data_IF_399366199416
#
_entry.id   IF_399366199416
#
_cell.length_a   1.000
_cell.length_b   1.000
_cell.length_c   1.000
_cell.angle_alpha   90.00
_cell.angle_beta   90.00
_cell.angle_gamma   90.00
#
_symmetry.space_group_name_H-M   'P 1'
#
loop_
_entity.id
_entity.type
_entity.pdbx_description
1 polymer ?
#
# COMPACT_ATOMS: atom_id res chain seq x y z
N UNK A 1 -18.60 46.63 5.91
CA UNK A 1 -19.31 45.46 5.08
C UNK A 1 -19.00 45.72 3.98
N UNK A 2 -17.97 44.73 3.16
CA UNK A 2 -17.48 45.59 2.06
C UNK A 2 -18.34 44.44 1.18
N UNK A 3 -19.14 45.09 0.08
CA UNK A 3 -19.98 44.53 -1.22
C UNK A 3 -18.96 44.65 -1.86
N UNK A 4 -19.31 43.51 -2.56
CA UNK A 4 -18.07 43.12 -3.66
C UNK A 4 -19.27 43.57 -5.11
N UNK A 5 -17.94 44.09 -5.79
CA UNK A 5 -18.63 46.06 -6.57
C UNK A 5 -18.79 45.12 -7.68
N UNK A 6 -18.43 44.25 -8.74
CA UNK A 6 -19.04 43.20 -9.84
C UNK A 6 -19.82 42.06 -9.99
N UNK A 7 -20.40 41.60 -10.68
CA UNK A 7 -21.53 40.11 -11.19
C UNK A 7 -20.64 39.34 -11.09
N UNK A 8 -19.34 39.35 -11.53
CA UNK A 8 -18.02 38.53 -11.84
C UNK A 8 -17.48 38.25 -10.56
N UNK A 9 -17.25 39.23 -9.42
CA UNK A 9 -16.77 39.00 -7.99
C UNK A 9 -18.21 37.66 -7.30
N UNK A 10 -19.19 38.12 -7.93
CA UNK A 10 -20.22 37.12 -7.34
C UNK A 10 -20.29 36.05 -8.36
N UNK A 11 -19.73 35.53 -9.62
CA UNK A 11 -20.24 34.54 -9.92
C UNK A 11 -18.97 33.49 -9.69
N UNK A 12 -17.38 34.26 -9.58
CA UNK A 12 -15.80 33.88 -8.94
C UNK A 12 -16.45 32.94 -6.99
N UNK A 13 -17.29 33.82 -6.47
CA UNK A 13 -17.61 33.40 -5.21
C UNK A 13 -17.77 32.12 -5.31
N UNK A 14 -19.54 32.19 -5.92
CA UNK A 14 -20.35 30.91 -6.01
C UNK A 14 -19.62 30.05 -6.74
N UNK A 15 -18.70 30.15 -7.86
CA UNK A 15 -17.91 28.93 -8.14
C UNK A 15 -16.88 28.31 -7.45
N UNK A 16 -16.14 29.21 -7.02
CA UNK A 16 -15.37 28.51 -5.07
C UNK A 16 -16.16 27.71 -4.46
N UNK A 17 -17.05 28.73 -4.08
CA UNK A 17 -18.45 27.48 -3.05
C UNK A 17 -18.58 26.44 -3.46
N UNK A 18 -18.59 26.64 -4.83
CA UNK A 18 -19.22 25.05 -5.50
C UNK A 18 -18.45 24.46 -5.87
N UNK A 19 -17.16 24.73 -5.83
CA UNK A 19 -15.65 23.62 -5.58
C UNK A 19 -15.49 22.85 -4.01
N UNK A 20 -15.53 23.64 -3.22
CA UNK A 20 -15.25 23.60 -1.69
C UNK A 20 -16.47 22.69 -1.47
N UNK A 21 -17.69 23.03 -1.54
CA UNK A 21 -18.70 22.13 -1.56
C UNK A 21 -18.46 20.51 -2.17
N UNK A 22 -18.45 20.99 -3.73
CA UNK A 22 -17.88 19.29 -4.64
C UNK A 22 -16.72 18.98 -3.43
N UNK A 23 -15.65 19.02 -3.16
CA UNK A 23 -14.66 18.67 -2.34
C UNK A 23 -14.95 18.32 -1.21
N UNK A 24 -15.64 18.80 -0.42
CA UNK A 24 -16.52 18.08 0.92
C UNK A 24 -17.48 17.02 0.49
N UNK A 25 -18.17 17.22 -0.29
CA UNK A 25 -19.10 16.04 -0.89
C UNK A 25 -17.82 14.90 -0.74
N UNK A 26 -16.86 15.10 -1.93
CA UNK A 26 -16.05 14.06 -2.37
C UNK A 26 -15.37 13.62 -1.07
N UNK A 27 -14.87 14.23 -0.33
CA UNK A 27 -13.79 13.56 0.61
C UNK A 27 -14.62 13.15 1.49
N UNK A 28 -16.28 13.49 2.12
CA UNK A 28 -17.37 12.62 3.06
C UNK A 28 -17.04 11.67 2.52
N UNK A 29 -17.69 11.12 1.43
CA UNK A 29 -17.92 9.97 0.73
C UNK A 29 -16.74 9.01 0.83
N UNK A 30 -15.44 9.84 0.42
CA UNK A 30 -14.58 8.88 0.27
C UNK A 30 -13.92 8.35 1.65
N UNK A 31 -14.38 8.76 2.64
CA UNK A 31 -13.85 8.86 3.84
C UNK A 31 -14.81 7.76 4.77
N UNK A 32 -16.33 7.96 4.37
CA UNK A 32 -16.83 7.57 5.49
C UNK A 32 -18.04 6.48 4.45
N UNK A 33 -18.01 6.55 3.70
CA UNK A 33 -18.46 5.30 3.02
C UNK A 33 -17.89 3.82 3.00
N UNK A 34 -19.10 3.00 2.74
CA UNK A 34 -18.64 1.24 2.72
C UNK A 34 -19.10 1.33 1.84
N UNK A 35 -18.26 -0.23 0.82
CA UNK A 35 -18.63 -1.12 -0.06
C UNK A 35 -19.46 -2.61 0.67
N UNK A 36 -21.10 -2.39 0.58
CA UNK A 36 -21.80 -3.16 0.65
C UNK A 36 -22.26 -4.08 -0.26
N UNK A 37 -21.61 -5.60 -0.28
CA UNK A 37 -21.56 -5.98 -1.53
C UNK A 37 -20.75 -5.86 -2.73
N UNK A 38 -20.69 -7.43 -3.50
CA UNK A 38 -19.68 -7.30 -4.68
C UNK A 38 -18.19 -7.79 -4.54
N UNK A 39 -18.40 -9.37 -4.39
CA UNK A 39 -17.18 -10.16 -4.14
C UNK A 39 -17.02 -10.46 -5.48
N UNK A 40 -17.40 -10.12 -6.70
CA UNK A 40 -18.00 -10.68 -7.94
C UNK A 40 -17.55 -9.75 -8.94
N UNK A 41 -17.59 -8.69 -8.65
CA UNK A 41 -17.24 -7.48 -9.53
C UNK A 41 -18.16 -6.60 -10.17
N UNK A 42 -19.65 -7.08 -9.82
CA UNK A 42 -20.68 -6.02 -9.75
C UNK A 42 -20.63 -4.74 -9.43
N UNK A 43 -21.16 -4.13 -9.83
CA UNK A 43 -21.33 -2.90 -9.00
C UNK A 43 -21.73 -2.25 -7.37
N UNK A 44 -20.29 -2.34 -6.48
CA UNK A 44 -20.44 -2.19 -5.24
C UNK A 44 -20.86 -0.70 -4.47
N UNK A 45 -22.14 -0.61 -4.28
CA UNK A 45 -22.52 0.71 -4.12
C UNK A 45 -21.78 0.89 -2.88
N UNK A 46 -22.02 1.87 -2.93
CA UNK A 46 -21.18 2.72 -1.58
C UNK A 46 -21.61 3.58 -0.99
N UNK A 47 -21.96 3.55 0.36
CA UNK A 47 -23.13 3.21 1.37
C UNK A 47 -22.61 4.22 2.70
N UNK A 48 -23.05 5.37 2.57
CA UNK A 48 -22.83 5.65 4.21
C UNK A 48 -23.70 5.49 4.84
N UNK A 49 -23.47 5.06 5.91
CA UNK A 49 -24.36 4.40 7.60
C UNK A 49 -24.51 5.34 8.44
N UNK A 50 -25.49 6.27 8.85
CA UNK A 50 -25.39 7.02 9.81
C UNK A 50 -25.02 6.19 10.92
N UNK A 51 -24.29 7.48 12.05
CA UNK A 51 -23.24 6.43 13.17
C UNK A 51 -22.38 4.85 12.94
N UNK A 52 -22.58 4.35 11.83
CA UNK A 52 -21.97 3.75 11.32
C UNK A 52 -20.41 4.54 11.14
N UNK A 53 -20.31 5.34 10.29
CA UNK A 53 -19.72 6.23 9.96
C UNK A 53 -18.55 6.79 10.87
N UNK A 54 -18.93 6.79 12.50
CA UNK A 54 -18.14 7.50 13.26
C UNK A 54 -17.33 6.38 14.18
N UNK A 55 -17.26 5.27 13.77
CA UNK A 55 -16.46 4.73 13.98
C UNK A 55 -14.90 4.64 13.48
N UNK A 56 -13.82 4.61 14.31
CA UNK A 56 -12.63 5.20 13.65
C UNK A 56 -11.93 3.84 13.08
N UNK A 57 -10.72 3.29 12.43
CA UNK A 57 -10.24 2.66 12.06
C UNK A 57 -9.32 1.94 13.61
N UNK A 58 -9.19 0.70 13.92
CA UNK A 58 -8.54 -0.36 14.57
C UNK A 58 -8.44 -1.63 14.13
N UNK A 59 -7.30 -2.39 14.37
CA UNK A 59 -6.41 -3.22 13.99
C UNK A 59 -6.18 -4.47 15.11
N UNK A 60 -6.68 -5.47 15.58
CA UNK A 60 -7.72 -6.50 14.66
C UNK A 60 -9.39 -5.11 15.07
N UNK A 61 -10.29 -5.52 14.38
CA UNK A 61 -11.20 -4.69 14.71
C UNK A 61 -11.65 -5.85 15.89
N UNK A 62 -13.09 -4.93 16.48
CA UNK A 62 -14.34 -5.64 17.42
C UNK A 62 -14.89 -5.56 17.12
N UNK A 63 -15.61 -4.61 15.75
CA UNK A 63 -16.71 -4.43 16.12
C UNK A 63 -16.96 -4.87 14.30
N UNK A 64 -18.00 -5.34 13.69
CA UNK A 64 -18.31 -5.95 12.44
C UNK A 64 -19.77 -4.90 11.52
N UNK A 65 -19.79 -4.94 10.52
CA UNK A 65 -21.15 -4.48 10.05
C UNK A 65 -21.47 -5.74 9.00
N UNK A 66 -22.64 -5.92 9.46
CA UNK A 66 -23.35 -7.04 8.75
C UNK A 66 -24.31 -6.87 7.94
N UNK A 67 -24.65 -7.24 6.94
CA UNK A 67 -26.20 -6.79 5.98
C UNK A 67 -26.89 -7.94 6.15
N UNK A 68 -28.33 -7.67 6.53
CA UNK A 68 -29.39 -8.49 7.24
C UNK A 68 -30.04 -9.02 5.83
N UNK A 69 -30.16 -10.06 5.36
CA UNK A 69 -30.37 -10.67 4.33
C UNK A 69 -31.84 -10.98 4.74
N UNK A 70 -32.34 -10.79 5.67
CA UNK A 70 -33.92 -11.66 6.24
C UNK A 70 -34.46 -10.70 6.75
N UNK A 71 -34.32 -9.44 7.65
CA UNK A 71 -34.91 -8.64 7.44
C UNK A 71 -35.08 -7.22 6.21
N UNK A 72 -34.42 -6.44 5.74
CA UNK A 72 -34.15 -6.01 4.53
C UNK A 72 -32.73 -5.47 4.47
N UNK A 73 -32.21 -6.18 2.99
CA UNK A 73 -31.08 -6.08 2.44
C UNK A 73 -30.89 -4.49 2.36
N UNK A 74 -31.51 -3.75 2.89
CA UNK A 74 -31.05 -2.27 3.22
C UNK A 74 -30.59 -1.96 4.34
N UNK A 75 -30.62 -2.70 5.59
CA UNK A 75 -30.55 -3.22 7.03
C UNK A 75 -29.40 -3.49 7.03
N UNK A 76 -27.90 -2.53 7.49
CA UNK A 76 -27.14 -2.87 8.45
C UNK A 76 -27.05 -2.72 9.79
N UNK A 77 -26.74 -4.11 10.49
CA UNK A 77 -26.24 -4.17 11.83
C UNK A 77 -24.82 -3.86 12.32
N UNK A 78 -24.58 -3.58 13.79
CA UNK A 78 -23.42 -3.19 13.95
C UNK A 78 -23.02 -4.03 14.64
N UNK A 79 -22.48 -5.04 14.76
CA UNK A 79 -22.22 -6.07 15.83
C UNK A 79 -20.85 -6.60 16.29
N UNK A 80 -20.60 -6.98 17.46
CA UNK A 80 -19.23 -6.71 17.87
C UNK A 80 -18.53 -8.26 17.45
N UNK A 81 -17.63 -8.32 16.87
CA UNK A 81 -16.88 -9.43 17.17
C UNK A 81 -15.86 -10.24 18.23
N UNK A 82 -16.12 -10.14 19.31
CA UNK A 82 -15.02 -10.01 20.41
C UNK A 82 -15.62 -9.60 21.37
N UNK A 83 -15.67 -10.45 22.62
CA UNK A 83 -16.62 -10.21 23.70
C UNK A 83 -15.58 -9.34 24.42
N UNK A 84 -15.58 -7.87 24.71
CA UNK A 84 -15.23 -6.69 25.23
C UNK A 84 -14.71 -7.43 26.81
N UNK A 85 -13.66 -7.52 27.35
CA UNK A 85 -13.07 -7.39 28.68
C UNK A 85 -13.47 -5.74 29.34
N UNK A 86 -15.07 -5.89 29.88
CA UNK A 86 -15.26 -4.80 30.96
C UNK A 86 -15.04 -4.75 32.12
N UNK A 87 -14.06 -5.22 32.51
CA UNK A 87 -13.36 -4.96 33.78
C UNK A 87 -12.31 -3.69 33.44
N UNK A 88 -12.02 -3.03 32.44
CA UNK A 88 -11.46 -1.87 32.04
C UNK A 88 -13.16 -0.91 32.30
N UNK A 89 -12.51 1.04 32.95
CA UNK A 89 -13.37 1.60 32.61
C UNK A 89 -13.34 1.70 31.67
N UNK A 90 -15.34 1.98 31.44
CA UNK A 90 -16.43 1.67 29.99
C UNK A 90 -15.54 3.32 29.07
N UNK A 91 -14.92 3.75 30.23
CA UNK A 91 -14.38 5.57 29.28
C UNK A 91 -12.93 4.80 28.10
N UNK A 92 -12.46 3.82 28.38
CA UNK A 92 -11.22 3.11 27.87
C UNK A 92 -11.14 1.87 26.64
N UNK A 93 -13.10 1.58 26.43
CA UNK A 93 -13.21 0.56 25.90
C UNK A 93 -13.53 1.14 24.14
N UNK A 94 -12.50 1.44 23.54
CA UNK A 94 -12.22 2.20 21.88
C UNK A 94 -13.22 0.81 20.89
N UNK A 95 -14.47 0.86 20.41
CA UNK A 95 -15.01 0.37 19.54
C UNK A 95 -14.47 1.08 18.18
N UNK A 96 -13.77 -0.23 17.11
CA UNK A 96 -13.59 0.42 16.02
C UNK A 96 -13.76 -1.08 14.91
N UNK A 97 -13.84 -0.37 13.42
CA UNK A 97 -13.84 -1.36 12.72
C UNK A 97 -12.24 -1.45 11.71
N UNK A 98 -12.52 -2.27 10.77
CA UNK A 98 -11.08 -1.75 9.95
C UNK A 98 -11.37 -1.93 9.18
N UNK A 99 -10.54 -0.59 8.09
CA UNK A 99 -10.98 -0.08 7.18
C UNK A 99 -10.12 -0.40 5.91
N UNK A 100 -9.52 -1.84 6.56
CA UNK A 100 -8.86 -2.78 5.23
C UNK A 100 -7.31 -2.22 5.32
N UNK A 101 -6.01 -3.66 4.85
CA UNK A 101 -5.05 -3.27 5.33
C UNK A 101 -4.39 -3.24 3.98
N UNK A 102 -4.46 -3.04 2.89
CA UNK A 102 -4.44 -3.31 1.92
C UNK A 102 -3.18 -2.33 1.15
N UNK A 103 -3.28 -0.91 2.09
CA UNK A 103 -1.89 -0.26 1.38
C UNK A 103 -2.04 0.96 2.05
N UNK A 104 -0.67 1.31 2.81
CA UNK A 104 -0.42 2.09 3.73
C UNK A 104 -0.60 3.51 2.91
N UNK A 105 -0.52 3.99 2.09
CA UNK A 105 -0.73 4.84 1.26
C UNK A 105 -2.27 5.34 1.56
N UNK A 106 -3.14 4.58 1.61
CA UNK A 106 -4.62 5.04 1.53
C UNK A 106 -4.90 5.52 2.33
N UNK A 107 -4.39 5.46 3.85
CA UNK A 107 -4.83 5.55 5.01
C UNK A 107 -4.10 6.93 5.53
N UNK A 108 -3.36 7.32 4.72
CA UNK A 108 -2.55 8.85 4.81
C UNK A 108 -3.43 9.75 3.44
N UNK A 109 -3.61 9.40 2.19
CA UNK A 109 -4.33 9.85 1.40
C UNK A 109 -5.72 10.66 0.90
N UNK A 110 -6.18 9.19 1.92
CA UNK A 110 -7.83 9.53 2.08
C UNK A 110 -8.57 9.52 3.14
N UNK A 111 -7.63 9.05 4.31
CA UNK A 111 -8.25 9.02 5.35
C UNK A 111 -7.28 10.34 6.25
N UNK A 112 -6.49 10.87 6.11
CA UNK A 112 -5.26 11.49 7.05
C UNK A 112 -4.76 11.23 8.33
N UNK A 113 -4.26 9.95 8.14
CA UNK A 113 -3.73 9.68 8.97
C UNK A 113 -3.19 8.16 9.00
N UNK A 114 -1.88 7.27 9.86
CA UNK A 114 -1.50 6.78 9.48
C UNK A 114 -0.68 5.52 9.77
N UNK A 115 -0.94 4.03 9.22
CA UNK A 115 -1.25 2.93 10.31
C UNK A 115 0.34 2.25 10.32
N UNK A 116 0.62 2.33 11.33
CA UNK A 116 2.18 1.98 11.42
C UNK A 116 1.97 -0.10 11.78
N UNK A 117 0.46 -0.56 12.11
CA UNK A 117 0.14 -1.89 12.28
C UNK A 117 0.50 -2.55 10.81
N UNK A 118 0.74 -1.87 9.77
CA UNK A 118 0.32 -2.66 8.12
C UNK A 118 1.34 -3.67 8.21
N UNK A 119 0.76 -4.91 8.30
CA UNK A 119 1.54 -6.19 7.96
C UNK A 119 2.52 -6.25 6.66
N UNK A 120 1.94 -5.45 5.27
CA UNK A 120 3.06 -5.58 4.05
C UNK A 120 2.59 -3.97 3.79
N UNK A 121 3.99 -3.98 2.67
CA UNK A 121 4.00 -2.60 2.32
C UNK A 121 4.06 -3.31 0.69
N UNK A 122 3.55 -2.16 -0.14
CA UNK A 122 4.32 -2.33 -1.67
C UNK A 122 5.57 -1.90 -1.70
N UNK A 123 5.87 -3.08 -2.91
CA UNK A 123 7.35 -3.30 -3.11
C UNK A 123 7.89 -1.84 -3.92
N UNK A 124 6.90 -1.37 -4.32
CA UNK A 124 7.47 0.03 -5.49
C UNK A 124 8.06 -0.39 -6.47
N UNK A 125 7.74 -1.79 -6.89
CA UNK A 125 7.97 -2.46 -8.54
C UNK A 125 7.21 -2.23 -9.54
N UNK A 126 7.06 -1.81 -10.32
CA UNK A 126 6.08 -1.54 -11.50
C UNK A 126 6.63 -1.59 -13.15
N UNK A 127 6.03 -2.65 -13.91
CA UNK A 127 6.11 -3.02 -14.65
C UNK A 127 5.93 -2.30 -15.85
N UNK A 128 6.05 -1.24 -16.61
CA UNK A 128 5.56 -0.16 -17.74
C UNK A 128 4.67 -0.89 -18.38
N UNK A 129 5.04 -2.24 -19.20
CA UNK A 129 3.82 -2.98 -20.04
C UNK A 129 4.28 -4.55 -19.59
N UNK A 130 3.27 -4.54 -18.69
CA UNK A 130 3.77 -6.08 -18.13
C UNK A 130 2.94 -6.98 -19.35
N UNK A 131 3.52 -8.11 -19.90
CA UNK A 131 3.18 -9.54 -20.90
C UNK A 131 1.46 -10.10 -19.83
N UNK A 132 0.89 -10.27 -20.26
CA UNK A 132 -0.12 -11.40 -19.83
C UNK A 132 0.12 -12.54 -18.99
N UNK A 133 1.27 -13.06 -18.91
CA UNK A 133 2.12 -14.06 -18.63
C UNK A 133 2.39 -13.46 -17.19
N UNK A 134 2.92 -12.31 -17.14
CA UNK A 134 3.55 -11.11 -15.92
C UNK A 134 2.38 -10.62 -15.37
N UNK A 135 1.34 -11.03 -16.02
CA UNK A 135 -0.03 -10.38 -14.95
C UNK A 135 -0.27 -11.47 -14.13
N UNK A 136 -0.20 -12.83 -14.98
CA UNK A 136 -0.85 -14.32 -14.21
C UNK A 136 0.16 -14.37 -13.14
N UNK A 137 1.18 -13.67 -13.20
CA UNK A 137 2.15 -13.81 -11.48
C UNK A 137 1.88 -13.15 -10.74
N UNK A 138 1.36 -12.00 -10.94
CA UNK A 138 0.48 -11.13 -10.01
C UNK A 138 1.43 -9.94 -9.95
N UNK A 139 1.88 -9.65 -11.34
CA UNK A 139 2.60 -8.54 -11.20
C UNK A 139 1.92 -7.13 -10.94
N UNK A 140 0.50 -7.18 -11.56
CA UNK A 140 -0.18 -5.60 -11.11
C UNK A 140 -0.89 -6.03 -9.64
N UNK A 141 -0.89 -6.93 -8.98
CA UNK A 141 -1.64 -7.15 -8.25
C UNK A 141 -0.62 -6.37 -6.54
N UNK A 142 -1.26 -5.44 -6.30
CA UNK A 142 -0.66 -4.78 -5.18
C UNK A 142 -0.52 -5.16 -4.28
N UNK A 143 -1.51 -6.08 -3.81
CA UNK A 143 -1.64 -6.65 -2.72
C UNK A 143 -0.46 -8.38 -2.31
N UNK A 144 -0.26 -8.53 -3.40
CA UNK A 144 0.81 -9.25 -3.53
C UNK A 144 2.24 -9.10 -3.67
N UNK A 145 2.62 -7.54 -4.55
CA UNK A 145 3.35 -7.34 -4.86
C UNK A 145 4.33 -6.44 -3.57
N UNK A 146 4.31 -7.06 -2.48
CA UNK A 146 4.78 -6.34 -1.26
C UNK A 146 6.02 -6.99 -0.51
N UNK A 147 6.62 -6.08 0.53
CA UNK A 147 7.29 -6.81 1.39
C UNK A 147 6.42 -7.05 2.98
N UNK A 148 6.92 -7.95 3.76
CA UNK A 148 6.34 -8.13 5.39
C UNK A 148 7.25 -6.82 5.98
N UNK A 149 6.40 -5.87 6.86
CA UNK A 149 6.89 -5.06 7.42
C UNK A 149 7.34 -5.23 8.78
N UNK A 150 7.30 -6.58 9.15
CA UNK A 150 7.85 -6.97 10.54
C UNK A 150 9.34 -7.27 10.26
N UNK A 151 9.54 -8.30 9.09
CA UNK A 151 11.16 -8.88 8.65
C UNK A 151 11.36 -8.02 7.49
N UNK A 152 11.22 -7.47 6.55
CA UNK A 152 11.49 -7.75 5.69
C UNK A 152 11.47 -8.42 3.98
N UNK A 153 10.82 -9.32 4.58
CA UNK A 153 10.72 -10.21 3.63
C UNK A 153 9.71 -10.54 2.15
N UNK A 154 10.12 -10.35 1.20
CA UNK A 154 9.53 -10.36 -0.01
C UNK A 154 8.83 -11.19 -0.37
N UNK A 155 7.62 -10.77 -0.81
CA UNK A 155 6.86 -11.79 -1.44
C UNK A 155 6.88 -12.94 -2.54
N UNK A 156 6.42 -13.54 -2.85
CA UNK A 156 6.75 -14.96 -4.26
C UNK A 156 6.26 -13.91 -5.48
N UNK A 157 5.25 -13.36 -5.43
CA UNK A 157 4.78 -12.86 -6.71
C UNK A 157 5.82 -11.30 -6.98
N UNK A 158 6.61 -10.99 -6.51
CA UNK A 158 7.54 -10.48 -6.49
C UNK A 158 8.85 -10.67 -6.93
N UNK A 159 9.46 -12.04 -6.65
CA UNK A 159 10.50 -12.88 -7.07
C UNK A 159 9.90 -13.48 -8.30
N UNK A 160 9.43 -13.86 -8.41
CA UNK A 160 8.32 -14.66 -9.90
C UNK A 160 8.61 -13.63 -10.95
N UNK A 161 7.72 -12.38 -10.44
CA UNK A 161 7.41 -11.42 -11.59
C UNK A 161 9.04 -10.70 -12.19
N UNK A 162 10.28 -10.92 -10.84
CA UNK A 162 11.48 -10.10 -11.11
C UNK A 162 12.25 -11.37 -12.18
N UNK A 163 12.11 -12.55 -11.95
CA UNK A 163 12.80 -13.30 -12.91
C UNK A 163 12.32 -13.64 -13.84
N UNK A 164 10.40 -13.50 -14.21
CA UNK A 164 10.28 -13.51 -15.31
C UNK A 164 10.50 -12.79 -16.28
N UNK A 165 10.69 -11.44 -15.96
CA UNK A 165 11.75 -10.08 -16.48
C UNK A 165 13.12 -10.83 -16.77
N UNK A 166 13.34 -11.26 -16.15
CA UNK A 166 14.79 -11.57 -16.35
C UNK A 166 14.93 -12.58 -17.35
N UNK A 167 14.40 -13.23 -17.55
CA UNK A 167 13.66 -14.62 -18.43
C UNK A 167 13.84 -14.24 -19.17
N UNK A 168 13.21 -12.88 -20.08
CA UNK A 168 13.09 -12.55 -21.51
C UNK A 168 14.40 -12.29 -22.07
N UNK A 169 15.37 -12.90 -21.64
CA UNK A 169 17.02 -12.99 -22.58
C UNK A 169 16.94 -14.15 -22.66
N UNK A 170 16.22 -14.99 -22.17
CA UNK A 170 16.49 -17.07 -22.27
C UNK A 170 15.11 -17.28 -22.71
N UNK A 171 14.78 -17.10 -23.48
CA UNK A 171 13.26 -17.59 -24.05
C UNK A 171 12.35 -18.90 -23.74
N UNK A 172 13.12 -20.13 -23.79
CA UNK A 172 13.11 -21.46 -23.48
C UNK A 172 12.84 -21.38 -21.94
N UNK A 173 13.92 -20.97 -21.36
CA UNK A 173 13.60 -20.51 -19.89
C UNK A 173 12.62 -20.04 -18.92
N UNK A 174 12.34 -18.84 -19.95
CA UNK A 174 10.91 -18.32 -19.64
C UNK A 174 9.36 -18.84 -19.91
N UNK A 175 9.24 -19.68 -20.93
CA UNK A 175 8.18 -20.41 -21.16
C UNK A 175 8.53 -21.66 -20.17
N UNK A 176 9.56 -22.13 -20.25
CA UNK A 176 9.48 -23.60 -19.07
C UNK A 176 8.92 -23.14 -17.54
N UNK A 177 9.30 -22.07 -17.00
CA UNK A 177 9.26 -21.30 -15.53
C UNK A 177 7.89 -21.03 -15.80
N UNK A 178 7.15 -20.47 -16.77
CA UNK A 178 5.56 -19.96 -16.49
C UNK A 178 4.69 -21.15 -16.83
N UNK A 179 5.26 -22.24 -17.45
CA UNK A 179 4.47 -23.50 -17.80
C UNK A 179 4.41 -23.83 -16.39
N UNK A 180 4.96 -24.13 -15.50
CA UNK A 180 6.17 -24.45 -13.96
C UNK A 180 4.80 -23.44 -13.59
N UNK A 181 4.88 -22.49 -13.28
CA UNK A 181 4.04 -21.83 -12.46
C UNK A 181 2.41 -22.17 -12.71
N UNK A 182 1.90 -22.48 -13.98
CA UNK A 182 0.49 -22.71 -14.48
C UNK A 182 0.01 -24.02 -13.83
N UNK A 183 1.01 -25.05 -14.06
CA UNK A 183 1.13 -26.43 -13.68
C UNK A 183 0.80 -26.21 -12.21
N UNK A 184 1.14 -25.33 -11.05
CA UNK A 184 1.77 -25.55 -9.83
C UNK A 184 3.13 -26.26 -9.64
N UNK A 185 3.96 -26.89 -10.66
CA UNK A 185 5.41 -27.73 -10.22
C UNK A 185 6.23 -26.28 -10.06
N UNK A 186 6.61 -26.97 -8.15
CA UNK A 186 6.95 -25.91 -7.62
C UNK A 186 8.67 -26.58 -7.62
N UNK A 187 8.73 -27.61 -8.38
CA UNK A 187 10.40 -28.36 -8.24
C UNK A 187 10.83 -27.99 -9.04
N UNK A 188 10.09 -27.93 -10.58
CA UNK A 188 11.28 -27.00 -11.89
C UNK A 188 10.95 -25.17 -11.83
N UNK A 189 9.86 -25.09 -10.76
CA UNK A 189 9.75 -23.39 -10.50
C UNK A 189 10.81 -22.76 -9.48
N UNK A 190 11.33 -24.46 -9.04
CA UNK A 190 12.61 -24.00 -7.66
C UNK A 190 13.76 -23.92 -8.57
N UNK A 191 14.13 -24.58 -9.67
CA UNK A 191 15.56 -25.69 -10.11
C UNK A 191 15.50 -24.20 -10.98
N UNK A 192 14.84 -23.40 -11.54
CA UNK A 192 14.72 -22.75 -12.30
C UNK A 192 14.96 -20.99 -11.54
N UNK A 193 14.72 -20.46 -10.50
CA UNK A 193 14.98 -19.89 -9.22
C UNK A 193 16.26 -20.35 -9.10
N UNK A 194 16.95 -21.30 -8.56
CA UNK A 194 18.37 -21.35 -8.16
C UNK A 194 19.27 -20.98 -9.23
N UNK A 195 18.39 -21.30 -10.92
CA UNK A 195 19.60 -20.77 -11.93
C UNK A 195 19.94 -19.38 -11.68
N UNK A 196 19.16 -18.61 -11.80
CA UNK A 196 18.96 -17.21 -11.79
C UNK A 196 18.68 -16.18 -10.67
N UNK A 197 19.14 -17.47 -9.24
CA UNK A 197 18.93 -16.80 -7.78
C UNK A 197 19.58 -15.33 -7.82
N UNK A 198 21.65 -15.37 -7.81
CA UNK A 198 22.22 -14.45 -7.91
C UNK A 198 21.52 -13.19 -8.57
N UNK A 199 21.39 -13.51 -10.00
CA UNK A 199 20.58 -12.20 -10.58
C UNK A 199 19.43 -11.59 -10.29
N UNK A 200 18.25 -12.48 -9.92
CA UNK A 200 17.41 -11.95 -9.04
C UNK A 200 17.58 -11.41 -8.04
N UNK A 201 18.42 -11.64 -7.04
CA UNK A 201 18.68 -11.19 -6.02
C UNK A 201 19.44 -9.37 -5.92
N UNK A 202 20.01 -9.27 -6.65
CA UNK A 202 21.24 -8.07 -7.28
C UNK A 202 20.04 -7.51 -7.83
N UNK A 203 19.41 -7.44 -8.56
CA UNK A 203 18.45 -6.81 -8.94
C UNK A 203 17.05 -6.13 -8.18
N UNK A 204 17.06 -6.98 -7.36
CA UNK A 204 15.68 -6.75 -6.14
C UNK A 204 16.37 -5.74 -5.04
N UNK A 205 18.20 -6.28 -4.46
CA UNK A 205 18.28 -5.17 -3.70
C UNK A 205 18.99 -3.71 -4.41
N UNK A 206 19.04 -3.85 -5.95
CA UNK A 206 19.35 -2.57 -6.33
C UNK A 206 18.35 -1.49 -6.22
N UNK A 207 16.92 -2.48 -6.62
CA UNK A 207 15.70 -1.64 -7.03
C UNK A 207 15.91 -0.95 -5.27
N UNK A 208 15.15 -2.23 -4.19
CA UNK A 208 15.62 -1.36 -2.85
C UNK A 208 16.24 -0.17 -2.55
N UNK A 209 17.78 -0.32 -2.93
CA UNK A 209 18.09 0.22 -2.80
C UNK A 209 18.02 2.06 -3.19
N UNK A 210 18.04 1.41 -4.58
CA UNK A 210 17.60 2.88 -5.19
C UNK A 210 16.20 3.54 -4.67
N UNK A 211 15.51 2.92 -4.35
CA UNK A 211 14.34 3.78 -3.55
C UNK A 211 14.87 4.39 -2.66
N UNK A 212 15.35 3.58 -1.79
CA UNK A 212 16.34 4.26 -0.62
C UNK A 212 16.62 5.38 -0.30
N UNK A 213 17.63 5.60 -1.55
CA UNK A 213 18.55 6.97 -1.72
C UNK A 213 17.39 7.71 -2.57
N UNK A 214 16.34 7.71 -2.84
CA UNK A 214 15.17 8.98 -3.32
C UNK A 214 14.49 8.88 -2.19
N UNK A 215 14.09 8.86 -0.90
CA UNK A 215 13.75 8.80 0.44
C UNK A 215 14.03 9.82 1.30
N UNK A 216 15.19 10.33 1.50
CA UNK A 216 16.11 10.95 2.60
C UNK A 216 15.56 12.40 2.34
N UNK A 217 15.41 12.59 1.13
CA UNK A 217 14.93 14.55 1.00
C UNK A 217 13.88 14.54 1.37
N UNK A 218 12.70 13.39 1.41
CA UNK A 218 10.97 13.58 1.52
C UNK A 218 11.09 13.37 3.31
N UNK A 219 12.28 13.17 3.82
CA UNK A 219 12.40 12.99 5.39
C UNK A 219 12.52 14.36 6.04
N UNK A 220 13.91 14.70 5.66
CA UNK A 220 14.54 16.14 5.71
C UNK A 220 14.42 17.26 5.56
N UNK A 221 13.06 17.48 4.72
CA UNK A 221 12.63 18.24 4.02
C UNK A 221 13.94 19.38 2.64
N UNK A 222 14.65 18.47 2.61
CA UNK A 222 15.96 18.72 1.54
C UNK A 222 15.05 18.78 -0.07
N UNK A 223 14.05 18.67 -0.26
CA UNK A 223 13.72 19.16 -1.38
C UNK A 223 14.30 20.92 -1.55
N UNK A 224 14.96 20.55 -2.87
CA UNK A 224 15.30 21.90 -3.40
C UNK A 224 14.88 23.12 -2.83
N UNK A 225 15.39 23.50 -1.65
CA UNK A 225 15.75 24.53 -0.82
C UNK A 225 13.99 25.68 -1.20
N UNK A 226 13.20 25.78 -0.14
CA UNK A 226 12.54 26.81 -0.64
C UNK A 226 13.17 28.50 -1.06
N UNK A 227 12.49 28.84 -2.60
CA UNK A 227 13.07 29.63 -3.15
C UNK A 227 13.25 31.39 -2.16
N UNK A 228 12.44 31.43 -0.87
CA UNK A 228 12.30 32.14 0.00
C UNK A 228 12.57 31.47 2.09
N UNK A 229 12.44 32.23 2.61
CA UNK A 229 12.22 31.94 4.13
C UNK A 229 11.03 31.87 4.36
N UNK A 230 10.01 32.24 3.80
CA UNK A 230 8.31 32.63 4.12
C UNK A 230 8.23 31.36 3.88
N UNK A 231 8.48 30.56 2.34
CA UNK A 231 7.81 29.23 1.64
C UNK A 231 8.22 28.13 2.81
N UNK A 232 9.88 28.54 3.24
CA UNK A 232 10.33 27.57 4.27
C UNK A 232 9.77 27.39 5.77
N UNK A 233 8.81 28.44 6.28
CA UNK A 233 8.12 28.89 7.54
C UNK A 233 6.91 27.92 7.18
N UNK A 234 6.34 28.26 6.20
CA UNK A 234 4.84 27.95 5.94
C UNK A 234 4.96 26.25 5.81
N UNK A 235 6.09 25.68 5.24
CA UNK A 235 6.06 24.67 4.86
C UNK A 235 6.24 23.50 6.03
N UNK A 236 7.32 24.04 7.13
CA UNK A 236 7.49 23.74 8.13
C UNK A 236 6.58 23.98 9.09
N UNK A 237 5.45 24.54 9.35
CA UNK A 237 4.62 24.97 10.38
C UNK A 237 3.41 24.18 9.51
N UNK A 238 3.41 22.96 8.67
CA UNK A 238 1.95 23.15 7.76
C UNK A 238 1.44 21.50 8.73
N UNK A 239 0.27 22.00 8.96
CA UNK A 239 -0.67 20.54 9.93
C UNK A 239 0.03 19.33 10.02
N UNK A 240 -0.48 18.87 8.06
CA UNK A 240 -0.11 17.73 8.02
C UNK A 240 1.68 17.26 7.86
N UNK A 241 2.34 18.34 7.83
CA UNK A 241 3.86 17.66 7.71
C UNK A 241 4.62 16.64 8.76
N UNK A 242 3.91 16.57 10.18
CA UNK A 242 4.26 15.43 10.70
C UNK A 242 3.87 14.21 10.76
N UNK A 243 2.85 14.18 9.89
CA UNK A 243 2.32 13.39 9.12
C UNK A 243 2.95 12.33 8.36
N UNK A 244 3.17 12.87 7.05
CA UNK A 244 3.84 12.82 6.00
C UNK A 244 5.32 12.13 6.37
N UNK A 245 5.64 12.75 7.58
CA UNK A 245 7.21 12.41 8.38
C UNK A 245 6.73 11.36 8.85
N UNK A 246 6.02 10.91 9.15
CA UNK A 246 5.96 9.80 10.23
C UNK A 246 5.49 8.80 9.08
N UNK A 247 4.93 8.99 8.14
CA UNK A 247 4.54 7.84 6.90
C UNK A 247 5.55 7.58 6.21
N UNK A 248 6.35 8.78 5.69
CA UNK A 248 7.86 8.65 5.51
C UNK A 248 8.77 7.53 6.32
N UNK A 249 9.10 7.85 7.53
CA UNK A 249 9.57 6.98 8.37
C UNK A 249 9.30 5.45 8.48
N UNK A 250 8.58 5.45 8.51
CA UNK A 250 7.17 3.83 8.60
C UNK A 250 7.77 3.07 6.90
N UNK A 251 7.48 4.16 6.02
CA UNK A 251 8.50 2.88 4.71
C UNK A 251 9.73 2.93 4.64
N UNK A 252 10.66 4.05 5.00
CA UNK A 252 11.64 3.76 5.24
C UNK A 252 12.03 2.31 6.20
N UNK A 253 11.46 2.68 7.18
CA UNK A 253 11.55 1.11 8.17
C UNK A 253 11.20 -0.06 7.52
N UNK A 254 10.24 -0.43 6.63
CA UNK A 254 10.72 -1.31 6.00
C UNK A 254 11.51 -1.40 5.00
N UNK A 255 11.59 -0.81 4.07
CA UNK A 255 12.24 -0.59 3.29
C UNK A 255 13.84 -1.78 3.93
N UNK A 256 14.19 -0.98 4.63
CA UNK A 256 16.02 -1.50 4.86
C UNK A 256 15.69 -2.50 5.62
N UNK A 257 14.77 -3.04 6.16
CA UNK A 257 14.76 -4.47 6.79
C UNK A 257 14.58 -5.33 5.49
N UNK A 258 14.17 -4.83 4.44
CA UNK A 258 14.08 -5.83 2.79
C UNK A 258 15.68 -5.50 2.28
N UNK A 259 16.24 -4.17 2.37
CA UNK A 259 17.60 -4.47 1.62
C UNK A 259 18.43 -5.41 2.38
N UNK A 260 18.27 -5.36 3.84
CA UNK A 260 19.26 -6.24 4.97
C UNK A 260 19.20 -7.58 4.43
N UNK A 261 17.60 -8.26 4.10
CA UNK A 261 17.42 -9.31 3.98
C UNK A 261 18.46 -9.76 2.53
N UNK A 262 18.11 -8.71 1.61
CA UNK A 262 18.21 -8.82 0.16
C UNK A 262 19.94 -8.78 0.25
N UNK A 263 20.70 -8.35 0.84
CA UNK A 263 21.99 -7.92 1.33
C UNK A 263 22.81 -9.60 1.40
N UNK A 264 21.95 -9.68 2.50
CA UNK A 264 21.99 -11.29 2.69
C UNK A 264 22.32 -12.33 1.92
N UNK A 265 20.86 -12.18 0.86
CA UNK A 265 20.81 -13.13 0.32
C UNK A 265 21.77 -13.67 -1.17
N UNK A 266 22.25 -11.95 -1.72
CA UNK A 266 23.57 -11.78 -2.94
C UNK A 266 24.61 -12.28 -2.36
N UNK A 267 24.99 -12.11 -0.85
CA UNK A 267 26.30 -12.46 -0.18
C UNK A 267 26.40 -14.40 -0.05
N UNK A 268 24.97 -14.84 0.18
CA UNK A 268 24.48 -16.27 0.42
C UNK A 268 24.86 -16.76 -1.22
N UNK A 269 24.28 -16.23 -2.38
CA UNK A 269 24.21 -16.58 -3.52
C UNK A 269 25.31 -16.45 -4.37
N UNK A 270 26.06 -15.64 -4.24
CA UNK A 270 27.39 -14.94 -4.54
C UNK A 270 28.34 -16.30 -4.48
N UNK A 271 28.53 -16.07 -2.95
CA UNK A 271 29.40 -17.66 -2.43
C UNK A 271 29.05 -18.97 -2.90
N UNK A 272 28.08 -19.22 -3.11
CA UNK A 272 27.62 -20.63 -3.31
C UNK A 272 28.22 -20.77 -4.90
N UNK A 273 27.78 -19.60 -5.64
CA UNK A 273 28.35 -19.79 -6.88
C UNK A 273 30.24 -19.80 -7.19
N UNK A 274 30.65 -18.69 -6.58
CA UNK A 274 31.99 -19.20 -6.27
C UNK A 274 32.89 -20.48 -5.95
N UNK A 275 32.22 -20.64 -5.25
CA UNK A 275 31.97 -22.52 -5.30
C UNK A 275 31.79 -23.45 -5.54
N UNK A 276 30.97 -23.44 -6.70
CA UNK A 276 30.64 -24.61 -7.24
C UNK A 276 31.46 -24.29 -8.38
N UNK A 277 31.99 -22.86 -9.49
CA UNK A 277 33.39 -22.61 -10.04
C UNK A 277 34.10 -23.09 -9.37
N UNK A 278 34.77 -23.21 -8.43
CA UNK A 278 36.08 -23.83 -7.88
C UNK A 278 36.23 -25.56 -8.16
N UNK A 279 34.56 -25.98 -7.54
CA UNK A 279 34.52 -27.47 -7.76
C UNK A 279 34.43 -28.24 -9.11
N UNK A 280 34.04 -27.53 -9.99
CA UNK A 280 34.11 -27.73 -11.68
C UNK A 280 34.97 -28.04 -12.53
#
# INVERSE_FOLDING_TARGET
EDKPSSLAALLETDIAKGQEAVLWAFNVVYTRSWRVGGNDGSDADSNIVPLGDMFNHGEPANVAVIQDPELDPKNVNIVLQTDLDMQLDTSSVNLHLSYGLTNSHRFLTIFGFVDESMPVLFSQIVFKSPSPEMIALGCNDRSEMVFNAKDGAVANAVWDSVLYAILQKQPADQKRFFEAHQAGDRDTKREIHGMYAADVCIILRNHVQQTLQRMPPLISLDVKQPKSSVERNLLLNHSNLPLIMRHNAFLIGVFQKALKRLDWAVERELSQKYQGEQTA
#
